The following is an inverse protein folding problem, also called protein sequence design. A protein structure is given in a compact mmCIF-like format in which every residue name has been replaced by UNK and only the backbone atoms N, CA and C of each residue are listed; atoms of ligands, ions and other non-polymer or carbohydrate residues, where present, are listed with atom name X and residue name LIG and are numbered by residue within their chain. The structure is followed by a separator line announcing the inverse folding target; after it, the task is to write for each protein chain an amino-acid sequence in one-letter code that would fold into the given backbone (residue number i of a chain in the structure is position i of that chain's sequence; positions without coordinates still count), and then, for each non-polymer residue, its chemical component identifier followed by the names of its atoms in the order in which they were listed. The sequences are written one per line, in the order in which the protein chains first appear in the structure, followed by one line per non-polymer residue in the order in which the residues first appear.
data_IF_856083944111
#
_entry.id   IF_856083944111
#
_cell.length_a   1.000
_cell.length_b   1.000
_cell.length_c   1.000
_cell.angle_alpha   90.00
_cell.angle_beta   90.00
_cell.angle_gamma   90.00
#
_symmetry.space_group_name_H-M   'P 1'
#
loop_
_entity.id
_entity.type
_entity.pdbx_description
1 polymer ?
#
# COMPACT_ATOMS: atom_id res chain seq x y z
N UNK A 1 -1.41 -19.75 0.75
CA UNK A 1 -2.33 -18.49 -0.05
C UNK A 1 -4.20 -19.21 0.75
N UNK A 2 -4.51 -18.00 0.92
CA UNK A 2 -6.19 -18.09 0.91
C UNK A 2 -6.75 -18.32 -0.07
N UNK A 3 -7.83 -19.42 0.05
CA UNK A 3 -8.99 -19.44 -0.68
C UNK A 3 -10.52 -19.23 -0.66
N UNK A 4 -10.52 -19.06 -1.59
CA UNK A 4 -12.81 -18.70 -0.82
C UNK A 4 -12.80 -17.85 -0.29
N UNK A 5 -12.89 -16.81 -0.23
CA UNK A 5 -13.02 -15.23 0.64
C UNK A 5 -14.26 -14.94 -0.19
N UNK A 6 -14.98 -15.62 0.52
CA UNK A 6 -16.49 -15.02 0.40
C UNK A 6 -17.06 -13.55 0.73
N UNK A 7 -16.76 -12.94 1.79
CA UNK A 7 -16.89 -11.76 1.91
C UNK A 7 -16.39 -10.38 1.37
N UNK A 8 -15.10 -10.31 1.00
CA UNK A 8 -14.74 -9.62 -0.42
C UNK A 8 -15.70 -9.42 -1.52
N UNK A 9 -16.32 -8.55 -1.41
CA UNK A 9 -17.62 -8.64 -2.53
C UNK A 9 -16.78 -8.04 -4.31
N UNK A 10 -16.03 -7.18 -3.99
CA UNK A 10 -15.37 -6.15 -4.78
C UNK A 10 -15.11 -6.89 -6.05
N UNK A 11 -14.31 -7.92 -5.83
CA UNK A 11 -13.91 -8.75 -7.16
C UNK A 11 -13.74 -10.37 -6.40
N UNK A 12 -13.84 -11.49 -7.20
CA UNK A 12 -13.99 -12.50 -7.11
C UNK A 12 -12.14 -12.70 -7.57
N UNK A 13 -11.64 -13.49 -6.61
CA UNK A 13 -10.60 -13.69 -6.17
C UNK A 13 -10.42 -14.82 -5.59
N UNK A 14 -10.36 -15.85 -6.76
CA UNK A 14 -10.21 -17.76 -6.04
C UNK A 14 -8.93 -17.57 -5.00
N UNK A 15 -7.71 -17.43 -5.20
CA UNK A 15 -6.54 -17.50 -4.47
C UNK A 15 -6.06 -16.05 -4.39
N UNK A 16 -5.52 -15.81 -3.04
CA UNK A 16 -5.04 -14.47 -2.59
C UNK A 16 -3.74 -14.88 -1.51
N UNK A 17 -2.89 -14.28 -1.33
CA UNK A 17 -2.06 -14.36 0.21
C UNK A 17 -2.86 -13.34 0.97
N UNK A 18 -2.18 -13.64 2.20
CA UNK A 18 -3.04 -12.64 3.06
C UNK A 18 -2.22 -11.21 3.23
N UNK A 19 -0.96 -11.11 2.83
CA UNK A 19 -0.41 -9.86 2.16
C UNK A 19 -1.27 -9.13 1.33
N UNK A 20 -1.34 -9.85 0.44
CA UNK A 20 -2.62 -8.88 -0.53
C UNK A 20 -3.99 -8.74 -0.30
N UNK A 21 -4.30 -9.65 0.55
CA UNK A 21 -5.76 -9.57 1.44
C UNK A 21 -5.67 -8.21 2.22
N UNK A 22 -4.99 -8.17 3.06
CA UNK A 22 -4.30 -7.14 3.26
C UNK A 22 -4.25 -5.51 3.50
N UNK A 23 -3.62 -5.37 1.92
CA UNK A 23 -3.32 -4.57 1.20
C UNK A 23 -4.86 -4.45 0.55
N UNK A 24 -5.56 -4.97 0.09
CA UNK A 24 -6.82 -4.38 -0.75
C UNK A 24 -8.01 -3.52 0.42
N UNK A 25 -7.70 -4.76 2.00
CA UNK A 25 -8.48 -3.64 3.08
C UNK A 25 -7.74 -2.85 3.62
N UNK A 26 -6.98 -2.12 3.35
CA UNK A 26 -6.31 -1.13 4.07
C UNK A 26 -6.39 -0.06 3.21
N UNK A 27 -6.30 -0.91 1.80
CA UNK A 27 -6.14 0.41 0.99
C UNK A 27 -7.82 1.22 0.51
N UNK A 28 -9.03 0.22 0.73
CA UNK A 28 -10.30 0.70 0.49
C UNK A 28 -10.40 1.74 2.41
N UNK A 29 -9.65 0.85 3.25
CA UNK A 29 -9.73 1.46 4.52
C UNK A 29 -9.55 3.18 4.28
N UNK A 30 -8.16 3.16 4.05
CA UNK A 30 -7.70 4.28 3.83
C UNK A 30 -7.97 5.11 3.02
N UNK A 31 -8.39 5.08 2.08
CA UNK A 31 -9.62 5.82 0.64
C UNK A 31 -10.63 6.05 1.62
N UNK A 32 -11.90 5.53 1.96
CA UNK A 32 -13.27 6.00 2.97
C UNK A 32 -13.00 6.69 3.92
N UNK A 33 -11.72 6.55 4.47
CA UNK A 33 -11.45 7.45 5.54
C UNK A 33 -11.05 8.65 5.43
N UNK A 34 -9.72 8.70 4.53
CA UNK A 34 -9.31 10.04 4.26
C UNK A 34 -10.55 10.81 3.31
N UNK A 35 -11.64 10.10 2.59
CA UNK A 35 -12.73 10.55 2.04
C UNK A 35 -13.85 11.34 2.64
N UNK A 36 -14.18 10.63 3.77
CA UNK A 36 -14.99 10.99 4.21
C UNK A 36 -15.06 10.49 5.61
N UNK A 37 -14.93 9.67 6.38
CA UNK A 37 -14.74 9.55 7.82
C UNK A 37 -13.99 10.81 8.77
N UNK A 38 -12.42 11.05 7.93
CA UNK A 38 -11.60 12.05 8.30
C UNK A 38 -11.03 11.82 10.00
N UNK A 39 -11.04 10.22 10.52
CA UNK A 39 -10.56 10.22 11.45
C UNK A 39 -8.80 9.82 11.38
N UNK A 40 -7.77 10.55 12.07
CA UNK A 40 -6.65 10.39 12.12
C UNK A 40 -5.56 9.32 12.40
N UNK A 41 -6.51 8.39 12.89
CA UNK A 41 -5.57 7.50 13.63
C UNK A 41 -5.56 6.15 12.50
N UNK A 42 -7.10 5.81 11.97
CA UNK A 42 -7.79 4.95 11.26
C UNK A 42 -6.39 4.35 10.15
N UNK A 43 -6.71 5.74 9.19
CA UNK A 43 -5.62 5.75 7.65
C UNK A 43 -3.88 5.63 8.19
N UNK A 44 -3.63 6.35 9.59
CA UNK A 44 -2.09 6.46 9.52
C UNK A 44 -1.96 4.99 10.23
N UNK A 45 -2.70 4.16 11.08
CA UNK A 45 -2.05 3.12 11.33
C UNK A 45 -2.61 1.81 10.57
N UNK A 46 -3.09 2.13 9.22
CA UNK A 46 -3.62 0.96 7.59
C UNK A 46 -2.41 1.43 7.35
N UNK A 47 -1.18 2.67 6.83
CA UNK A 47 -0.66 3.19 6.16
C UNK A 47 0.89 2.65 6.84
N UNK A 48 1.18 2.83 8.13
CA UNK A 48 2.13 2.11 9.16
C UNK A 48 2.11 0.46 8.70
N UNK A 49 0.99 0.08 8.91
CA UNK A 49 0.74 -1.55 8.69
C UNK A 49 1.22 -2.38 7.26
N UNK A 50 0.91 -1.12 6.22
CA UNK A 50 1.43 -1.44 4.99
C UNK A 50 3.03 -1.17 4.66
N UNK A 51 3.25 -0.02 4.67
CA UNK A 51 4.60 0.36 5.14
C UNK A 51 5.57 -0.54 6.03
N UNK A 52 5.40 -1.15 7.29
CA UNK A 52 5.76 -2.17 7.79
C UNK A 52 6.20 -3.36 7.00
N UNK A 53 5.21 -3.89 6.21
CA UNK A 53 5.13 -5.01 5.64
C UNK A 53 5.88 -5.15 3.89
N UNK A 54 6.36 -3.72 3.53
CA UNK A 54 6.38 -3.67 2.42
C UNK A 54 7.64 -4.19 1.50
N UNK A 55 8.71 -4.50 2.44
CA UNK A 55 9.68 -5.05 1.86
C UNK A 55 9.56 -6.49 1.23
N UNK A 56 8.83 -7.33 2.12
CA UNK A 56 8.30 -8.72 2.21
C UNK A 56 7.04 -8.81 1.16
N UNK A 57 6.54 -8.26 0.51
CA UNK A 57 5.39 -8.54 -0.30
C UNK A 57 6.30 -9.12 -1.86
N UNK A 58 5.64 -10.07 -1.67
CA UNK A 58 6.23 -10.91 -3.18
C UNK A 58 4.96 -11.45 -3.68
N UNK A 59 5.38 -11.49 -5.05
CA UNK A 59 4.19 -12.32 -5.81
C UNK A 59 2.90 -11.70 -5.91
N UNK A 60 2.79 -9.98 -5.75
CA UNK A 60 1.15 -9.63 -5.20
C UNK A 60 0.89 -9.68 -6.88
N UNK A 61 -1.01 -10.16 -6.26
CA UNK A 61 -1.69 -10.17 -7.36
C UNK A 61 -1.76 -9.17 -8.40
N UNK A 62 -2.61 -9.15 -9.33
CA UNK A 62 -2.57 -8.03 -10.33
C UNK A 62 -3.03 -6.80 -10.16
N UNK A 63 -4.64 -7.26 -9.77
CA UNK A 63 -5.99 -6.66 -8.71
C UNK A 63 -5.50 -5.74 -7.54
N UNK A 64 -4.20 -6.64 -6.48
CA UNK A 64 -3.99 -5.78 -5.23
C UNK A 64 -3.08 -4.64 -5.84
N UNK A 65 -2.10 -5.09 -7.01
CA UNK A 65 -0.96 -3.82 -7.43
C UNK A 65 -2.10 -2.63 -7.98
N UNK A 66 -2.85 -2.94 -8.97
CA UNK A 66 -4.01 -2.18 -9.56
C UNK A 66 -4.89 -1.35 -7.98
N UNK A 67 -4.89 -1.69 -7.17
CA UNK A 67 -5.73 -1.18 -6.00
C UNK A 67 -4.75 -0.20 -5.47
N UNK A 68 -3.46 -0.46 -5.14
CA UNK A 68 -2.18 -0.02 -4.36
C UNK A 68 -2.47 1.13 -5.40
N UNK A 69 -2.02 1.11 -6.53
CA UNK A 69 -1.96 2.33 -7.35
C UNK A 69 -2.89 3.29 -7.74
N UNK A 70 -4.45 2.54 -7.69
CA UNK A 70 -5.60 3.29 -8.19
C UNK A 70 -6.04 4.25 -6.85
N UNK A 71 -5.49 3.61 -5.37
CA UNK A 71 -5.57 4.91 -3.97
C UNK A 71 -4.77 5.71 -4.48
N UNK A 72 -3.26 5.64 -4.52
CA UNK A 72 -2.11 6.79 -5.21
C UNK A 72 -3.24 7.59 -5.98
N UNK A 73 -3.84 7.11 -7.06
CA UNK A 73 -4.46 7.73 -8.20
C UNK A 73 -5.71 8.81 -7.62
N UNK A 74 -6.55 7.97 -6.76
CA UNK A 74 -7.95 8.89 -6.30
C UNK A 74 -6.85 10.06 -5.07
N UNK A 75 -6.07 9.61 -4.25
CA UNK A 75 -5.84 10.52 -3.69
C UNK A 75 -4.85 11.78 -4.47
N UNK A 76 -4.06 11.70 -5.12
CA UNK A 76 -3.29 12.55 -6.15
C UNK A 76 -4.39 13.68 -6.53
N UNK A 77 -5.81 13.22 -6.96
CA UNK A 77 -6.66 14.00 -7.40
C UNK A 77 -7.32 14.68 -6.54
N UNK A 78 -7.33 14.17 -5.38
CA UNK A 78 -8.14 15.07 -4.35
C UNK A 78 -7.17 15.95 -3.81
N UNK A 79 -5.99 15.74 -3.12
CA UNK A 79 -4.80 16.62 -3.26
C UNK A 79 -4.71 17.68 -4.14
N UNK A 80 -4.66 17.39 -5.27
CA UNK A 80 -4.76 18.51 -6.37
C UNK A 80 -5.94 19.34 -6.57
N UNK A 81 -7.37 18.88 -6.26
CA UNK A 81 -8.51 19.71 -6.16
C UNK A 81 -8.35 20.80 -4.75
N UNK A 82 -7.64 20.16 -3.63
CA UNK A 82 -7.68 20.51 -2.26
C UNK A 82 -6.01 21.66 -2.34
N UNK A 83 -5.67 22.02 -3.60
CA UNK A 83 -4.53 22.88 -3.51
C UNK A 83 -3.53 22.55 -2.26
N UNK A 84 -2.98 21.80 -2.43
CA UNK A 84 -2.51 21.23 -0.97
C UNK A 84 -2.87 21.43 0.16
N UNK A 85 -4.05 22.17 0.34
CA UNK A 85 -4.70 22.16 1.55
C UNK A 85 -4.56 20.75 2.64
N UNK A 86 -5.17 20.26 2.21
CA UNK A 86 -5.06 18.45 3.06
C UNK A 86 -4.18 17.86 3.32
N UNK A 87 -3.28 18.16 4.06
CA UNK A 87 -1.97 17.42 4.77
C UNK A 87 -1.77 15.85 5.27
N UNK A 88 -2.97 15.33 5.45
CA UNK A 88 -2.99 13.89 5.63
C UNK A 88 -3.16 13.23 4.17
N UNK A 89 -4.03 14.11 3.51
CA UNK A 89 -3.77 13.29 2.10
C UNK A 89 -2.33 13.22 1.65
N UNK A 90 -1.59 14.05 1.77
CA UNK A 90 -0.35 14.77 1.42
C UNK A 90 0.76 13.75 2.12
N UNK A 91 0.73 13.36 3.12
CA UNK A 91 1.29 12.43 3.97
C UNK A 91 0.67 11.16 3.62
N UNK A 92 -0.28 10.69 3.51
CA UNK A 92 -0.87 9.50 2.70
C UNK A 92 0.27 9.23 1.47
N UNK A 93 -0.06 10.41 0.57
CA UNK A 93 0.68 10.06 -1.09
C UNK A 93 2.09 9.77 -0.67
N UNK A 94 2.79 10.41 0.45
CA UNK A 94 4.28 10.13 0.77
C UNK A 94 4.59 8.56 0.84
N UNK A 95 3.88 8.04 2.07
CA UNK A 95 3.42 6.59 2.53
C UNK A 95 3.75 5.87 1.30
N UNK A 96 2.68 5.85 0.81
CA UNK A 96 2.42 4.89 -0.30
C UNK A 96 3.50 5.17 -1.63
N UNK A 97 3.62 6.36 -2.19
CA UNK A 97 5.24 6.35 -2.29
C UNK A 97 6.45 5.44 -2.45
N UNK A 98 6.24 5.62 -0.80
CA UNK A 98 7.45 4.81 -0.05
C UNK A 98 7.40 3.11 0.28
N UNK A 99 6.19 3.23 -0.17
CA UNK A 99 5.84 1.45 -0.01
C UNK A 99 6.08 0.63 -1.43
N UNK A 100 5.60 1.66 -2.51
CA UNK A 100 6.10 1.60 -3.42
C UNK A 100 7.36 1.36 -4.11
N UNK A 101 8.35 2.18 -3.11
CA UNK A 101 9.39 1.96 -3.52
C UNK A 101 10.77 1.00 -2.63
N UNK A 102 9.67 0.67 -1.81
CA UNK A 102 10.44 -0.57 -0.75
C UNK A 102 10.31 -1.64 -1.68
N UNK A 103 8.74 -1.91 -2.29
CA UNK A 103 8.84 -3.32 -3.07
C UNK A 103 9.41 -3.17 -4.15
N UNK A 104 10.37 -1.65 -4.75
CA UNK A 104 10.95 -2.46 -6.01
C UNK A 104 12.41 -2.15 -5.42
N UNK A 105 12.62 -1.69 -4.11
CA UNK A 105 13.97 -1.39 -3.93
C UNK A 105 14.39 -3.51 -3.43
N UNK A 106 13.58 -4.20 -2.67
CA UNK A 106 13.52 -5.36 -2.26
C UNK A 106 12.78 -6.55 -2.94
N UNK A 107 11.95 -6.22 -3.58
CA UNK A 107 11.18 -7.66 -4.26
C UNK A 107 10.95 -7.40 -5.41
N UNK A 108 11.32 -6.43 -6.67
CA UNK A 108 10.98 -6.08 -7.76
C UNK A 108 10.99 -7.18 -8.70
N UNK A 109 11.91 -8.03 -8.90
CA UNK A 109 11.90 -9.20 -9.23
C UNK A 109 10.53 -10.20 -9.24
N UNK A 110 10.57 -10.19 -8.15
CA UNK A 110 9.16 -11.22 -7.34
C UNK A 110 7.83 -10.24 -7.27
N UNK A 111 7.35 -8.96 -7.85
CA UNK A 111 6.63 -7.94 -8.19
C UNK A 111 6.40 -7.55 -10.03
N UNK A 112 6.53 -8.48 -10.42
CA UNK A 112 6.38 -8.08 -11.98
C UNK A 112 4.70 -7.43 -12.64
N UNK A 113 4.11 -7.92 -11.51
CA UNK A 113 2.42 -7.35 -11.54
C UNK A 113 2.60 -5.80 -11.39
N UNK A 114 3.37 -5.34 -10.29
CA UNK A 114 3.46 -3.83 -9.78
C UNK A 114 4.26 -3.66 -11.06
N UNK A 115 5.00 -3.74 -11.40
CA UNK A 115 5.74 -3.40 -12.36
C UNK A 115 5.02 -2.33 -13.83
N UNK A 116 4.23 -3.63 -14.05
CA UNK A 116 3.34 -3.76 -15.54
C UNK A 116 2.42 -2.50 -15.04
N UNK A 117 1.59 -2.45 -13.33
CA UNK A 117 0.82 -1.87 -13.47
C UNK A 117 0.92 -0.19 -13.25
N UNK A 118 2.47 0.00 -13.03
CA UNK A 118 3.20 1.54 -12.85
C UNK A 118 3.37 1.66 -14.18
N UNK A 119 4.10 0.68 -15.06
CA UNK A 119 4.01 1.15 -16.70
C UNK A 119 2.80 1.49 -17.23
N UNK A 120 1.42 0.75 -17.23
CA UNK A 120 0.36 1.05 -17.67
C UNK A 120 -0.36 2.48 -16.79
N UNK A 121 -0.04 2.60 -15.28
CA UNK A 121 -0.46 4.00 -14.91
C UNK A 121 0.76 5.45 -14.75
N UNK A 122 1.56 4.86 -15.63
CA UNK A 122 2.79 6.08 -15.78
C UNK A 122 2.25 7.66 -15.75
N UNK A 123 1.49 7.88 -16.12
CA UNK A 123 1.11 9.28 -15.99
C UNK A 123 0.60 10.12 -14.83
N UNK A 124 -0.03 9.29 -13.97
CA UNK A 124 -0.16 9.24 -12.54
C UNK A 124 0.80 9.93 -11.31
N UNK A 125 2.15 9.52 -11.83
CA UNK A 125 3.06 9.84 -11.27
C UNK A 125 4.01 11.45 -11.66
N UNK A 126 3.01 11.96 -12.88
CA UNK A 126 3.87 12.78 -13.75
C UNK A 126 3.80 14.59 -12.67
N UNK A 127 2.85 14.72 -12.36
CA UNK A 127 2.68 15.74 -11.37
C UNK A 127 3.64 16.12 -10.12
N UNK A 128 3.98 15.01 -9.89
CA UNK A 128 5.08 15.01 -8.56
C UNK A 128 6.55 14.92 -9.02
N UNK A 129 6.93 14.58 -9.96
CA UNK A 129 8.39 14.81 -10.59
C UNK A 129 9.06 16.03 -10.25
N UNK A 130 8.24 16.85 -10.20
CA UNK A 130 9.21 18.37 -9.56
C UNK A 130 8.80 18.76 -8.50
N UNK A 131 8.00 18.28 -7.50
CA UNK A 131 7.24 18.60 -6.22
C UNK A 131 8.20 18.16 -5.26
N UNK A 132 8.14 19.33 -4.68
CA UNK A 132 9.31 19.03 -3.41
C UNK A 132 9.09 18.06 -2.32
N UNK A 133 8.44 17.80 -2.14
CA UNK A 133 7.59 16.85 -1.41
C UNK A 133 7.79 15.96 -1.82
N UNK A 134 7.85 15.39 -3.21
CA UNK A 134 7.85 13.61 -3.63
C UNK A 134 8.70 13.64 -4.32
N UNK A 135 9.52 14.57 -5.16
CA UNK A 135 10.12 14.59 -6.67
C UNK A 135 11.24 12.97 -5.81
N UNK A 136 11.91 12.83 -4.76
CA UNK A 136 12.92 12.12 -4.72
C UNK A 136 12.20 10.46 -4.69
N UNK A 137 11.26 10.18 -4.21
CA UNK A 137 10.72 9.31 -4.17
C UNK A 137 9.88 8.60 -5.55
N UNK A 138 9.60 10.03 -6.50
CA UNK A 138 9.37 9.39 -7.56
C UNK A 138 10.26 9.56 -8.84
N UNK A 139 11.55 9.43 -8.16
CA UNK A 139 12.67 9.53 -9.26
C UNK A 139 13.45 8.32 -9.44
N UNK A 140 12.38 7.15 -8.51
CA UNK A 140 12.82 5.48 -8.33
C UNK A 140 11.66 5.40 -9.01
N UNK A 141 10.94 5.34 -9.03
CA UNK A 141 9.59 4.89 -9.85
C UNK A 141 9.61 4.96 -11.38
N UNK A 142 10.38 6.11 -11.80
CA UNK A 142 10.26 6.87 -13.19
C UNK A 142 11.57 5.92 -13.61
N UNK A 143 12.80 6.19 -12.84
CA UNK A 143 13.83 4.69 -13.73
C UNK A 143 13.97 3.65 -13.68
N UNK A 144 12.20 2.95 -12.91
CA UNK A 144 11.61 1.64 -12.88
C UNK A 144 11.11 1.56 -14.23
N UNK A 145 10.39 2.95 -14.71
CA UNK A 145 9.24 2.45 -15.70
C UNK A 145 10.11 3.15 -17.06
N UNK A 146 11.21 3.56 -16.61
CA UNK A 146 11.93 4.60 -17.95
C UNK A 146 12.70 2.74 -18.65
N UNK A 147 13.18 2.12 -17.43
CA UNK A 147 14.22 1.03 -17.92
C UNK A 147 13.49 -0.26 -18.79
N UNK A 148 11.85 -0.13 -17.90
CA UNK A 148 11.13 -1.38 -18.30
C UNK A 148 10.60 -0.80 -20.02
N UNK A 149 10.62 0.24 -20.19
CA UNK A 149 9.71 0.97 -21.59
C UNK A 149 10.54 1.10 -22.54
N UNK A 150 12.18 0.78 -22.23
CA UNK A 150 13.25 0.53 -23.24
C UNK A 150 13.22 -0.23 -23.54
N UNK A 151 13.08 -1.89 -23.34
CA UNK A 151 12.94 -3.43 -22.73
C UNK A 151 11.79 -3.59 -23.62
N UNK A 152 10.77 -3.25 -23.45
CA UNK A 152 9.44 -2.92 -24.50
C UNK A 152 9.31 -2.89 -25.40
N UNK A 153 9.85 -1.25 -26.07
CA UNK A 153 10.52 -0.77 -27.38
C UNK A 153 11.26 -1.56 -28.44
N UNK A 154 12.67 -1.77 -27.55
CA UNK A 154 13.12 -2.75 -28.36
C UNK A 154 12.58 -3.93 -29.30
N UNK A 155 11.49 -5.10 -28.54
CA UNK A 155 11.45 -6.11 -29.17
C UNK A 155 9.94 -6.19 -29.44
N UNK A 156 10.00 -4.92 -30.43
CA UNK A 156 8.44 -4.56 -31.33
C UNK A 156 8.28 -5.76 -32.30
N UNK A 157 7.68 -6.96 -31.68
CA UNK A 157 6.79 -7.71 -32.66
C UNK A 157 4.96 -8.30 -32.00
N UNK A 158 4.42 -7.07 -32.47
CA UNK A 158 3.27 -7.26 -33.02
C UNK A 158 2.07 -7.86 -32.20
N UNK A 159 2.11 -8.23 -30.70
CA UNK A 159 0.60 -8.32 -30.01
C UNK A 159 0.74 -7.57 -28.89
N UNK A 160 0.14 -6.73 -28.87
CA UNK A 160 -0.62 -6.21 -27.67
C UNK A 160 -1.26 -6.71 -26.61
N UNK A 161 -0.96 -8.15 -26.37
CA UNK A 161 -1.40 -8.82 -25.78
C UNK A 161 -1.30 -8.79 -24.62
N UNK A 162 -1.65 -8.94 -22.93
CA UNK A 162 -1.06 -8.45 -21.57
C UNK A 162 -0.28 -9.74 -21.36
N UNK A 163 -0.87 -10.90 -21.42
CA UNK A 163 0.30 -12.03 -21.04
C UNK A 163 1.34 -11.64 -21.78
N UNK A 164 1.29 -11.15 -22.90
CA UNK A 164 3.22 -11.26 -23.47
C UNK A 164 3.85 -10.07 -23.20
N UNK A 165 2.86 -8.77 -22.94
CA UNK A 165 3.88 -8.02 -22.31
C UNK A 165 3.94 -8.35 -20.92
N UNK A 166 3.32 -9.13 -19.70
CA UNK A 166 3.94 -9.54 -18.95
C UNK A 166 5.07 -10.57 -18.78
N UNK A 167 5.03 -11.53 -19.48
CA UNK A 167 6.19 -12.18 -19.73
C UNK A 167 7.65 -11.51 -20.11
N UNK A 168 7.31 -10.45 -20.94
CA UNK A 168 8.71 -9.71 -21.39
C UNK A 168 8.81 -8.75 -20.09
N UNK A 169 8.01 -8.17 -19.57
CA UNK A 169 8.36 -7.86 -18.24
C UNK A 169 9.16 -8.69 -16.81
N UNK A 170 8.80 -9.73 -16.61
CA UNK A 170 9.09 -10.42 -16.23
C UNK A 170 10.74 -11.50 -16.46
N UNK A 171 10.98 -11.66 -18.00
CA UNK A 171 12.35 -11.63 -18.53
C UNK A 171 13.25 -10.36 -18.12
N UNK A 172 12.64 -9.38 -18.15
CA UNK A 172 13.79 -7.78 -18.43
C UNK A 172 13.92 -7.79 -16.25
N UNK A 173 13.01 -8.02 -15.92
CA UNK A 173 13.56 -7.95 -14.45
C UNK A 173 14.36 -8.96 -13.73
N UNK A 174 14.56 -10.02 -14.66
CA UNK A 174 15.92 -11.27 -14.47
C UNK A 174 17.71 -9.68 -14.47
N UNK A 175 17.20 -9.03 -15.11
CA UNK A 175 18.34 -8.34 -16.12
C UNK A 175 17.85 -7.35 -14.79
N UNK A 176 17.46 -6.75 -14.32
CA UNK A 176 17.32 -5.24 -13.68
C UNK A 176 18.84 -5.22 -12.15
N UNK A 177 19.49 -3.94 -12.59
CA UNK A 177 20.80 -3.69 -11.68
C UNK A 177 19.90 -3.54 -10.50
N UNK A 178 19.47 -4.14 -9.58
CA UNK A 178 19.54 -3.84 -8.27
C UNK A 178 19.73 -2.74 -7.23
N UNK A 179 21.12 -2.26 -7.73
CA UNK A 179 21.85 -1.00 -6.68
C UNK A 179 21.63 0.12 -7.30
N UNK A 180 20.80 0.59 -8.11
CA UNK A 180 20.28 1.55 -9.29
C UNK A 180 19.19 2.44 -8.44
N UNK A 181 18.35 2.13 -7.52
CA UNK A 181 17.64 3.03 -7.29
C UNK A 181 17.79 4.02 -5.53
N UNK A 182 18.13 4.70 -5.33
CA UNK A 182 18.22 5.62 -4.23
C UNK A 182 17.55 4.75 -3.18
N UNK A 183 18.00 4.73 -2.00
CA UNK A 183 18.01 3.70 -0.78
C UNK A 183 17.46 4.84 -0.08
N UNK A 184 16.40 4.80 0.86
CA UNK A 184 15.55 4.90 1.64
C UNK A 184 15.34 4.67 3.17
N UNK A 185 15.54 5.28 4.04
CA UNK A 185 14.86 4.88 5.42
C UNK A 185 14.06 3.74 5.43
N UNK A 186 14.61 3.03 6.57
CA UNK A 186 13.63 1.46 6.11
C UNK A 186 12.10 2.36 7.32
N UNK A 187 10.88 1.63 6.42
CA UNK A 187 9.87 2.45 7.00
C UNK A 187 9.66 1.59 8.59
N UNK A 188 9.89 1.43 9.35
CA UNK A 188 9.86 1.22 10.71
C UNK A 188 8.79 2.04 11.39
N UNK A 189 7.31 1.83 11.49
CA UNK A 189 6.42 2.45 12.46
C UNK A 189 6.53 1.24 13.48
N UNK A 190 6.65 1.76 14.63
CA UNK A 190 6.30 0.97 15.80
C UNK A 190 5.22 1.56 16.97
N UNK A 191 4.25 0.09 17.11
CA UNK A 191 3.02 0.68 18.00
C UNK A 191 3.92 1.38 19.10
N UNK A 192 3.54 2.60 19.62
CA UNK A 192 3.78 3.29 21.04
C UNK A 192 2.67 3.19 22.06
N UNK A 193 2.40 1.91 23.18
CA UNK A 193 1.87 1.90 24.03
C UNK A 193 1.68 3.60 24.66
N UNK A 194 0.19 4.01 24.52
CA UNK A 194 -0.07 4.82 25.97
C UNK A 194 0.38 4.63 26.65
N UNK A 195 1.41 6.10 27.49
CA UNK A 195 1.84 5.63 29.02
C UNK A 195 1.49 5.22 29.69
N UNK A 196 -0.61 5.75 29.79
CA UNK A 196 -1.73 5.21 30.86
C UNK A 196 -2.44 4.88 30.20
N UNK A 197 -2.54 3.72 29.56
CA UNK A 197 -3.81 2.38 28.78
C UNK A 197 -4.83 2.23 29.90
N UNK A 198 -4.28 2.43 31.01
CA UNK A 198 -5.05 2.05 32.06
C UNK A 198 -6.33 3.18 32.62
N UNK A 199 -6.01 4.52 32.35
CA UNK A 199 -6.72 5.63 32.16
C UNK A 199 -8.35 5.66 31.33
N UNK A 200 -8.30 4.86 30.05
CA UNK A 200 -9.30 5.32 29.27
C UNK A 200 -9.38 3.26 27.82
N UNK A 201 -7.96 2.69 27.91
CA UNK A 201 -8.00 1.87 26.87
C UNK A 201 -8.82 0.77 27.82
N UNK A 202 -8.39 0.36 28.89
CA UNK A 202 -8.59 -1.05 29.53
C UNK A 202 -9.63 -0.75 30.11
N UNK A 203 -10.21 0.26 30.50
CA UNK A 203 -12.06 0.02 31.24
C UNK A 203 -12.75 0.10 29.75
N UNK A 204 -12.15 0.57 28.66
CA UNK A 204 -13.11 0.35 27.44
C UNK A 204 -12.85 -0.88 27.03
N UNK A 205 -11.93 -1.51 27.01
CA UNK A 205 -11.92 -2.93 26.55
C UNK A 205 -12.74 -3.77 27.34
N UNK A 206 -12.45 -3.59 28.57
CA UNK A 206 -13.20 -4.94 29.56
C UNK A 206 -14.87 -4.23 29.41
N UNK A 207 -15.31 -3.05 29.69
CA UNK A 207 -16.42 -2.39 29.36
C UNK A 207 -17.01 -3.57 27.44
N UNK A 208 -16.40 -3.65 26.56
CA UNK A 208 -16.78 -4.56 25.70
C UNK A 208 -17.31 -5.99 26.13
N UNK A 209 -15.88 -6.68 26.94
CA UNK A 209 -15.80 -8.17 27.24
C UNK A 209 -16.71 -7.78 27.87
N UNK A 210 -17.10 -7.63 29.25
CA UNK A 210 -18.46 -7.26 29.94
C UNK A 210 -19.52 -7.96 29.06
N UNK A 211 -20.13 -6.34 28.15
CA UNK A 211 -21.07 -6.22 27.49
C UNK A 211 -21.46 -7.73 26.39
N UNK A 212 -20.17 -8.40 25.56
CA UNK A 212 -20.50 -8.78 24.75
C UNK A 212 -19.78 -10.01 24.71
N UNK A 213 -19.16 -10.72 25.60
CA UNK A 213 -18.35 -11.84 25.87
C UNK A 213 -19.26 -13.09 26.43
N UNK A 214 -20.68 -12.76 26.69
CA UNK A 214 -21.58 -13.63 27.69
C UNK A 214 -21.20 -14.54 28.68
N UNK A 215 -19.62 -13.81 29.39
CA UNK A 215 -19.26 -14.58 30.13
C UNK A 215 -19.79 -13.23 31.62
N UNK A 216 -20.05 -13.82 32.90
CA UNK A 216 -20.55 -13.21 34.00
C UNK A 216 -19.15 -13.10 34.60
N UNK A 217 -18.56 -12.22 34.60
CA UNK A 217 -17.25 -10.83 35.62
C UNK A 217 -18.12 -10.29 36.42
N UNK A 218 -17.09 -10.37 37.57
CA UNK A 218 -17.38 -9.80 38.71
C UNK A 218 -16.67 -8.26 38.43
N UNK A 219 -17.31 -7.08 38.57
CA UNK A 219 -16.63 -6.26 38.48
C UNK A 219 -15.73 -5.19 39.66
N UNK A 220 -15.81 -5.71 40.70
CA UNK A 220 -15.05 -6.00 41.90
C UNK A 220 -13.87 -6.39 41.47
N UNK A 221 -13.49 -7.34 40.66
CA UNK A 221 -12.18 -7.66 40.72
C UNK A 221 -11.43 -7.24 39.59
N UNK A 222 -12.21 -5.92 38.49
CA UNK A 222 -12.02 -5.89 37.00
C UNK A 222 -11.05 -4.57 37.49
N UNK A 223 -11.10 -3.93 38.63
CA UNK A 223 -10.55 -2.58 39.14
C UNK A 223 -9.34 -2.37 39.54
N UNK A 224 -8.60 -3.98 39.88
CA UNK A 224 -7.54 -3.72 40.42
C UNK A 224 -5.95 -4.09 39.32
N UNK A 225 -6.73 -4.48 38.36
CA UNK A 225 -5.68 -4.83 37.41
C UNK A 225 -5.23 -3.63 36.35
#
# INVERSE_FOLDING_TARGET
MLKGITWYTERMIPEISLGGLMILVTTRTVQYNLLKMRDKYLHTNCLAALANMSAEFTQLHPYVCQRLVGLFEVLARTHARANNELSAVEEALRILLEVINSCLSNQLIHNTNLVYTLLYKREVFDPFRKHPAFQDVVQNIDMVIEYFSSKLEKEEEQSGDVNTVLARVQHAALQWPRNRLKKFPELKFKYVEEEKPEEFFVPYVWTLVAQFSGLHFDAFSLKQS
#
